data_IF_165090462804
#
_entry.id   IF_165090462804
#
_cell.length_a   1.000
_cell.length_b   1.000
_cell.length_c   1.000
_cell.angle_alpha   90.00
_cell.angle_beta   90.00
_cell.angle_gamma   90.00
#
_symmetry.space_group_name_H-M   'P 1'
#
loop_
_entity.id
_entity.type
_entity.pdbx_description
1 polymer ?
#
# COMPACT_ATOMS: atom_id res chain seq x y z
N UNK A 1 1.68 17.99 55.54
CA UNK A 1 2.51 19.29 54.62
C UNK A 1 3.66 19.52 54.20
N UNK A 2 4.06 18.82 53.41
CA UNK A 2 5.75 18.71 52.97
C UNK A 2 5.93 17.68 51.71
N UNK A 3 5.17 17.60 50.97
CA UNK A 3 5.44 16.35 49.48
C UNK A 3 4.48 17.02 48.29
N UNK A 4 5.02 17.97 48.15
CA UNK A 4 4.50 18.75 46.56
C UNK A 4 5.54 19.67 46.25
N UNK A 5 5.98 20.12 45.38
CA UNK A 5 7.49 20.97 45.00
C UNK A 5 8.83 20.86 45.03
N UNK A 6 9.14 19.49 44.41
CA UNK A 6 10.93 19.41 43.76
C UNK A 6 9.96 18.70 42.18
N UNK A 7 9.68 19.51 41.53
CA UNK A 7 9.87 18.86 39.88
C UNK A 7 11.06 18.58 39.62
N UNK A 8 11.37 17.94 38.45
CA UNK A 8 12.39 18.41 37.07
C UNK A 8 13.88 18.50 37.10
N UNK A 9 14.44 17.22 37.15
CA UNK A 9 15.50 16.80 36.10
C UNK A 9 15.69 15.70 35.30
N UNK A 10 15.21 15.26 34.05
CA UNK A 10 15.42 14.63 32.86
C UNK A 10 15.79 12.92 33.49
N UNK A 11 14.61 12.37 32.96
CA UNK A 11 14.48 11.06 32.02
C UNK A 11 13.39 11.43 31.09
N UNK A 12 13.14 12.32 29.87
CA UNK A 12 12.53 12.06 28.78
C UNK A 12 11.76 10.42 28.75
N UNK A 13 10.41 9.68 29.11
CA UNK A 13 9.91 8.99 28.81
C UNK A 13 10.61 8.06 27.47
N UNK A 14 10.82 6.60 27.68
CA UNK A 14 11.56 6.20 26.56
C UNK A 14 11.03 5.82 25.69
N UNK A 15 11.42 6.75 24.53
CA UNK A 15 11.41 7.14 23.21
C UNK A 15 10.60 5.47 23.05
N UNK A 16 9.03 5.94 22.84
CA UNK A 16 8.20 4.25 22.23
C UNK A 16 8.12 4.35 21.06
N UNK A 17 9.21 3.95 19.88
CA UNK A 17 9.48 3.88 18.72
C UNK A 17 10.09 2.12 18.98
N UNK A 18 9.33 1.19 18.19
CA UNK A 18 9.87 -0.06 18.47
C UNK A 18 11.16 -0.97 17.77
N UNK A 19 11.62 -1.60 18.89
CA UNK A 19 12.82 -1.98 18.71
C UNK A 19 13.65 -1.81 17.51
N UNK A 20 12.90 -3.01 16.63
CA UNK A 20 13.10 -2.96 14.81
C UNK A 20 13.31 -1.21 14.75
N UNK A 21 12.78 -0.33 14.52
CA UNK A 21 12.54 0.65 13.72
C UNK A 21 13.67 1.68 14.00
N UNK A 22 14.62 1.22 15.64
CA UNK A 22 15.47 1.92 16.04
C UNK A 22 16.95 1.31 15.60
N UNK A 23 17.12 0.28 15.13
CA UNK A 23 18.11 -0.89 14.83
C UNK A 23 18.53 -0.75 13.43
N UNK A 24 17.60 -1.23 12.66
CA UNK A 24 17.16 -1.24 11.31
C UNK A 24 17.23 0.34 10.64
N UNK A 25 18.45 0.10 9.88
CA UNK A 25 18.37 1.50 8.46
C UNK A 25 16.41 0.93 7.63
N UNK A 26 16.34 2.20 7.18
CA UNK A 26 14.61 1.75 6.77
C UNK A 26 15.00 1.05 5.43
N UNK A 27 16.20 1.07 4.87
CA UNK A 27 16.67 0.36 3.29
C UNK A 27 16.28 -0.83 3.91
N UNK A 28 16.67 -1.44 4.76
CA UNK A 28 16.52 -2.90 5.38
C UNK A 28 14.95 -3.07 5.80
N UNK A 29 14.42 -2.40 6.49
CA UNK A 29 13.11 -2.38 6.51
C UNK A 29 12.20 -2.98 5.24
N UNK A 30 12.81 -1.80 4.39
CA UNK A 30 11.73 -1.50 2.88
C UNK A 30 11.66 -3.06 2.22
N UNK A 31 13.57 -3.72 3.13
CA UNK A 31 14.34 -5.11 2.11
C UNK A 31 12.91 -5.87 2.61
N UNK A 32 12.94 -5.99 4.08
CA UNK A 32 11.64 -6.99 5.12
C UNK A 32 10.28 -6.90 3.85
N UNK A 33 9.93 -5.43 3.78
CA UNK A 33 8.29 -5.25 3.61
C UNK A 33 8.24 -6.26 2.12
N UNK A 34 9.69 -5.46 1.08
CA UNK A 34 9.28 -6.70 -0.53
C UNK A 34 9.26 -7.94 -0.29
N UNK A 35 9.57 -8.90 1.00
CA UNK A 35 8.34 -10.30 1.15
C UNK A 35 7.37 -10.15 1.15
N UNK A 36 6.63 -8.86 1.77
CA UNK A 36 5.32 -9.37 2.65
C UNK A 36 3.89 -9.17 1.54
N UNK A 37 3.22 -10.28 1.31
CA UNK A 37 2.45 -9.75 0.59
C UNK A 37 1.45 -8.75 1.03
N UNK A 38 0.16 -8.32 0.02
CA UNK A 38 -0.56 -7.11 0.55
C UNK A 38 -1.24 -7.15 1.73
N UNK A 39 -1.80 -7.75 1.91
CA UNK A 39 -2.67 -8.04 3.05
C UNK A 39 -2.19 -7.63 4.59
N UNK A 40 -0.64 -8.36 4.28
CA UNK A 40 0.40 -7.82 5.09
C UNK A 40 1.33 -6.82 5.37
N UNK A 41 1.27 -6.08 4.45
CA UNK A 41 1.84 -4.87 3.78
C UNK A 41 0.74 -3.98 4.87
N UNK A 42 -0.63 -3.96 4.46
CA UNK A 42 -1.46 -3.37 4.86
C UNK A 42 -1.52 -3.50 6.53
N UNK A 43 -1.64 -4.87 6.92
CA UNK A 43 -1.61 -4.69 8.25
C UNK A 43 -0.47 -3.82 8.97
N UNK A 44 0.54 -3.66 8.67
CA UNK A 44 1.89 -3.32 8.89
C UNK A 44 1.60 -1.78 8.85
N UNK A 45 1.05 -1.59 8.13
CA UNK A 45 0.52 0.10 7.64
C UNK A 45 0.08 0.50 8.68
N UNK A 46 -0.81 -0.28 9.67
CA UNK A 46 -1.61 -0.04 10.44
C UNK A 46 -0.89 0.04 12.13
N UNK A 47 0.38 -0.82 11.84
CA UNK A 47 0.75 -0.46 13.46
C UNK A 47 1.05 0.83 13.92
N UNK A 48 2.42 1.50 13.65
CA UNK A 48 2.93 2.92 13.75
C UNK A 48 2.92 3.68 12.60
N UNK A 49 3.25 5.04 13.02
CA UNK A 49 3.61 6.63 11.53
C UNK A 49 4.54 6.03 11.07
N UNK A 50 5.65 5.17 11.50
CA UNK A 50 6.17 4.57 10.93
C UNK A 50 6.73 3.70 9.84
N UNK A 51 5.87 2.81 10.27
CA UNK A 51 5.62 1.62 9.57
C UNK A 51 4.30 1.67 8.24
N UNK A 52 3.95 2.69 8.25
CA UNK A 52 2.70 3.53 7.31
C UNK A 52 3.38 3.89 6.37
N UNK A 53 4.45 5.16 6.63
CA UNK A 53 5.30 5.38 5.65
C UNK A 53 6.08 4.47 4.62
N UNK A 54 6.72 3.76 5.30
CA UNK A 54 7.55 2.93 4.71
C UNK A 54 6.11 1.45 3.80
N UNK A 55 5.31 1.26 4.55
CA UNK A 55 4.54 0.23 3.87
C UNK A 55 3.63 0.99 2.57
N UNK A 56 3.66 2.36 3.03
CA UNK A 56 3.32 3.16 1.84
C UNK A 56 4.86 3.43 0.30
N UNK A 57 5.98 3.01 0.00
CA UNK A 57 6.50 3.10 0.03
C UNK A 57 6.47 2.66 -1.30
N UNK A 58 6.08 3.17 -2.52
CA UNK A 58 5.82 2.98 -3.74
C UNK A 58 6.77 1.74 -4.66
N UNK A 59 8.01 1.94 -4.14
CA UNK A 59 9.02 1.30 -4.51
C UNK A 59 9.19 -0.47 -4.42
N UNK A 60 7.99 -0.78 -3.21
CA UNK A 60 7.69 -2.22 -2.52
C UNK A 60 6.81 -2.92 -3.87
N UNK A 61 5.69 -1.52 -4.21
CA UNK A 61 4.71 -1.81 -4.93
C UNK A 61 4.44 -2.43 -6.38
N UNK A 62 6.02 -2.20 -7.05
CA UNK A 62 6.02 -2.52 -8.46
C UNK A 62 5.23 -3.94 -8.58
N UNK A 63 5.28 -4.74 -8.37
CA UNK A 63 4.09 -5.81 -8.44
C UNK A 63 2.91 -6.06 -8.02
N UNK A 64 1.94 -6.23 -8.03
CA UNK A 64 0.40 -6.85 -7.40
C UNK A 64 -0.07 -7.17 -8.18
N UNK A 65 -0.43 -8.48 -7.24
CA UNK A 65 -1.26 -9.37 -7.66
C UNK A 65 -2.93 -9.66 -7.07
N UNK A 66 -3.78 -9.50 -7.71
CA UNK A 66 -5.19 -9.63 -6.69
C UNK A 66 -5.72 -11.24 -7.15
N UNK A 67 -4.81 -12.10 -7.65
CA UNK A 67 -5.59 -13.19 -8.21
C UNK A 67 -6.34 -13.85 -6.70
N UNK A 68 -5.74 -13.96 -5.78
CA UNK A 68 -6.37 -14.40 -5.07
C UNK A 68 -7.68 -13.92 -3.74
N UNK A 69 -7.95 -12.65 -4.37
CA UNK A 69 -8.88 -11.92 -3.81
C UNK A 69 -9.96 -11.55 -4.92
N UNK A 70 -10.41 -12.29 -5.65
CA UNK A 70 -11.32 -12.01 -6.99
C UNK A 70 -12.60 -11.76 -6.53
N UNK A 71 -13.14 -12.10 -4.96
CA UNK A 71 -14.02 -11.52 -4.71
C UNK A 71 -14.54 -10.63 -3.33
N UNK A 72 -13.20 -10.51 -2.80
CA UNK A 72 -13.67 -9.56 -1.56
C UNK A 72 -12.38 -8.37 -1.95
N UNK A 73 -12.02 -8.12 -3.40
CA UNK A 73 -11.93 -6.78 -3.70
C UNK A 73 -12.87 -6.06 -4.44
N UNK A 74 -12.75 -5.23 -3.15
CA UNK A 74 -13.88 -4.21 -3.63
C UNK A 74 -13.32 -2.56 -3.88
N UNK A 75 -14.12 -1.64 -4.29
CA UNK A 75 -13.92 -0.33 -4.89
C UNK A 75 -12.87 0.39 -4.17
N UNK A 76 -13.28 0.63 -2.84
CA UNK A 76 -12.21 1.81 -2.01
C UNK A 76 -10.76 0.67 -1.95
N UNK A 77 -10.82 -0.78 -1.81
CA UNK A 77 -9.33 -1.33 -1.46
C UNK A 77 -8.61 -1.21 -3.34
N UNK A 78 -9.11 -1.28 -4.04
CA UNK A 78 -8.44 -0.57 -5.43
C UNK A 78 -7.95 0.88 -5.69
N UNK A 79 -9.11 1.35 -5.39
CA UNK A 79 -8.51 3.11 -5.35
C UNK A 79 -7.46 3.38 -4.16
N UNK A 80 -7.45 2.58 -3.07
CA UNK A 80 -6.39 2.91 -2.14
C UNK A 80 -5.36 2.38 -2.54
N UNK A 81 -5.08 1.16 -3.14
CA UNK A 81 -3.97 0.46 -3.79
C UNK A 81 -3.32 1.65 -4.80
N UNK A 82 -4.23 1.91 -5.80
CA UNK A 82 -3.74 2.87 -6.81
C UNK A 82 -3.20 4.07 -6.51
N UNK A 83 -3.53 4.51 -5.25
CA UNK A 83 -3.31 5.70 -4.83
C UNK A 83 -2.22 6.01 -4.14
N UNK A 84 -1.84 4.41 -3.27
CA UNK A 84 -0.28 3.87 -2.86
C UNK A 84 0.98 3.27 -3.61
N UNK A 85 0.26 2.39 -4.83
CA UNK A 85 1.45 1.92 -5.45
C UNK A 85 2.04 3.00 -6.49
N UNK A 86 1.15 4.40 -6.53
CA UNK A 86 1.44 5.39 -7.73
C UNK A 86 1.98 5.32 -9.18
N UNK A 87 3.01 5.87 -9.28
CA UNK A 87 4.10 5.82 -10.44
C UNK A 87 5.24 4.89 -10.13
N UNK A 88 4.97 3.79 -9.40
CA UNK A 88 5.96 2.82 -8.90
C UNK A 88 5.45 1.66 -9.67
N UNK A 89 3.67 1.31 -9.63
CA UNK A 89 3.33 0.24 -10.12
C UNK A 89 3.78 -0.25 -11.95
N UNK A 90 4.53 -1.32 -11.50
CA UNK A 90 4.70 -1.67 -13.51
C UNK A 90 3.88 -2.67 -13.76
N UNK A 91 3.73 -3.60 -12.65
CA UNK A 91 2.79 -5.07 -13.03
C UNK A 91 1.73 -5.39 -12.20
N UNK A 92 0.39 -4.71 -13.17
CA UNK A 92 -1.01 -5.44 -12.25
C UNK A 92 -1.64 -6.41 -12.88
N UNK A 93 -1.81 -7.36 -11.93
CA UNK A 93 -2.93 -8.23 -12.41
C UNK A 93 -3.78 -8.14 -11.16
N UNK A 94 -5.69 -8.35 -12.16
CA UNK A 94 -6.51 -8.04 -11.19
C UNK A 94 -7.43 -9.13 -12.10
N UNK A 95 -7.05 -10.14 -12.31
CA UNK A 95 -7.05 -11.75 -12.78
C UNK A 95 -8.54 -12.28 -12.35
N UNK A 96 -9.87 -12.18 -12.43
CA UNK A 96 -10.62 -12.86 -12.16
C UNK A 96 -11.52 -12.50 -11.34
N UNK A 97 -10.79 -10.74 -11.16
CA UNK A 97 -11.54 -10.04 -9.91
C UNK A 97 -12.88 -9.92 -10.82
N UNK A 98 -14.14 -10.02 -10.10
CA UNK A 98 -15.94 -9.96 -10.27
C UNK A 98 -16.48 -8.21 -10.09
N UNK A 99 -15.61 -7.60 -9.12
CA UNK A 99 -15.96 -6.67 -8.68
C UNK A 99 -15.47 -5.59 -9.25
N UNK A 100 -14.44 -5.24 -9.92
CA UNK A 100 -13.81 -4.18 -10.35
C UNK A 100 -14.25 -3.46 -11.62
N UNK A 101 -14.33 -2.24 -10.50
CA UNK A 101 -15.48 -1.22 -11.66
C UNK A 101 -15.03 -0.50 -12.60
N UNK A 102 -14.78 0.21 -13.72
CA UNK A 102 -14.03 1.00 -14.87
C UNK A 102 -13.81 2.05 -13.83
N UNK A 103 -14.60 2.79 -12.82
CA UNK A 103 -13.86 3.81 -12.22
C UNK A 103 -12.65 3.53 -11.70
N UNK A 104 -12.13 2.12 -10.82
CA UNK A 104 -11.19 1.39 -10.57
C UNK A 104 -10.11 1.82 -11.49
N UNK A 105 -10.53 1.02 -13.09
CA UNK A 105 -9.31 1.00 -13.75
C UNK A 105 -8.98 2.60 -14.17
N UNK A 106 -9.60 3.35 -14.29
CA UNK A 106 -9.65 4.86 -14.72
C UNK A 106 -8.57 5.25 -13.36
N UNK A 107 -9.32 5.01 -11.54
CA UNK A 107 -8.37 5.43 -10.81
C UNK A 107 -6.57 5.07 -11.15
N UNK A 108 -6.50 3.73 -11.62
CA UNK A 108 -5.00 3.03 -11.95
C UNK A 108 -4.27 3.85 -13.11
N UNK A 109 -4.95 4.41 -14.33
CA UNK A 109 -4.59 4.72 -15.27
C UNK A 109 -4.23 6.08 -14.86
N UNK A 110 -4.58 7.12 -14.05
CA UNK A 110 -4.31 8.31 -13.55
C UNK A 110 -3.80 8.17 -12.65
N UNK A 111 -3.02 7.39 -11.79
CA UNK A 111 -2.35 7.31 -10.72
C UNK A 111 -1.13 6.55 -11.07
N UNK A 112 -1.26 5.51 -11.82
CA UNK A 112 0.19 4.34 -12.13
C UNK A 112 0.33 4.88 -13.49
N UNK A 113 1.01 5.72 -13.86
CA UNK A 113 1.93 6.05 -15.36
C UNK A 113 2.65 5.11 -16.19
N UNK A 114 3.18 4.05 -14.95
CA UNK A 114 4.15 3.57 -15.27
C UNK A 114 3.87 1.92 -15.48
N UNK A 115 2.86 1.70 -15.62
CA UNK A 115 2.64 0.24 -15.66
C UNK A 115 2.87 -0.31 -17.12
N UNK A 116 3.42 -1.31 -17.38
CA UNK A 116 4.52 -2.08 -18.35
C UNK A 116 3.07 -3.19 -18.35
N UNK A 117 2.82 -4.04 -17.22
CA UNK A 117 1.85 -5.14 -17.42
C UNK A 117 0.36 -5.00 -16.83
N UNK A 118 -0.14 -5.27 -17.65
CA UNK A 118 -1.77 -5.40 -17.19
C UNK A 118 -2.33 -6.50 -17.67
N UNK A 119 -3.07 -7.12 -16.79
CA UNK A 119 -4.00 -8.38 -16.75
C UNK A 119 -5.12 -8.42 -16.30
N UNK A 120 -6.70 -8.05 -16.99
CA UNK A 120 -7.54 -8.53 -16.71
C UNK A 120 -8.22 -9.47 -17.37
N UNK A 121 -7.74 -10.77 -17.24
CA UNK A 121 -8.22 -12.02 -17.68
C UNK A 121 -9.35 -12.33 -16.98
N UNK A 122 -10.47 -12.71 -17.96
CA UNK A 122 -11.48 -12.98 -16.93
C UNK A 122 -12.32 -11.84 -16.22
N UNK A 123 -11.92 -11.00 -16.07
CA UNK A 123 -12.62 -9.88 -15.53
C UNK A 123 -14.35 -9.69 -16.19
N UNK A 124 -15.06 -9.91 -15.55
CA UNK A 124 -16.61 -10.25 -16.35
C UNK A 124 -17.45 -8.22 -16.26
N UNK A 125 -16.55 -7.44 -16.09
CA UNK A 125 -17.35 -6.11 -15.83
C UNK A 125 -16.40 -4.97 -16.15
N UNK A 126 -15.32 -5.53 -17.28
CA UNK A 126 -14.55 -4.40 -17.75
C UNK A 126 -14.69 -4.78 -19.44
N UNK A 127 -15.06 -3.61 -19.91
CA UNK A 127 -15.87 -3.53 -21.48
C UNK A 127 -14.25 -2.53 -22.16
N UNK A 128 -13.98 -3.26 -23.58
CA UNK A 128 -13.35 -2.30 -23.99
C UNK A 128 -12.90 -0.92 -24.00
N UNK A 129 -14.07 -0.05 -24.17
CA UNK A 129 -14.11 1.20 -23.47
C UNK A 129 -13.41 1.88 -23.24
N UNK A 130 -13.39 1.13 -21.49
CA UNK A 130 -12.45 1.71 -20.34
C UNK A 130 -10.90 1.56 -20.54
N UNK A 131 -10.27 0.83 -21.67
CA UNK A 131 -9.43 1.13 -22.14
C UNK A 131 -8.72 1.86 -22.92
N UNK A 132 -9.28 2.32 -23.91
CA UNK A 132 -9.64 3.76 -24.62
C UNK A 132 -9.18 4.66 -23.96
N UNK A 133 -9.92 5.15 -22.84
CA UNK A 133 -9.84 6.29 -21.97
C UNK A 133 -8.35 6.65 -21.02
N UNK A 134 -8.20 4.92 -20.65
CA UNK A 134 -6.89 5.19 -19.98
C UNK A 134 -5.50 5.45 -20.13
N UNK A 135 -5.35 5.08 -21.98
CA UNK A 135 -4.24 5.27 -22.25
C UNK A 135 -4.20 6.86 -23.01
N UNK A 136 -3.74 7.51 -22.47
CA UNK A 136 -2.86 9.25 -23.47
C UNK A 136 -2.11 9.79 -22.06
#
# INVERSE_FOLDING_TARGET
MLQMYLITTLLPAQNDQPLISRILPKELILRIFSYLDIISLCRCAQTCRQWNMLALDGSIWQQVDLFEFQKDVKAPVVENLAKRCGGFLKKLSLRGCENVQESALRTFALKCPNIEQLSLYKCKRVTDASLEDSVK
#
